data_IF_596892009707
#
_entry.id   IF_596892009707
#
_cell.length_a   1.000
_cell.length_b   1.000
_cell.length_c   1.000
_cell.angle_alpha   90.00
_cell.angle_beta   90.00
_cell.angle_gamma   90.00
#
_symmetry.space_group_name_H-M   'P 1'
#
loop_
_entity.id
_entity.type
_entity.pdbx_description
1 polymer ?
#
# COMPACT_ATOMS: atom_id res chain seq x y z
N UNK A 1 2.14 6.92 -16.18
CA UNK A 1 1.50 7.51 -14.96
C UNK A 1 1.63 8.83 -15.88
N UNK A 2 -0.17 9.31 -15.46
CA UNK A 2 -0.11 10.90 -15.84
C UNK A 2 0.37 11.67 -15.03
N UNK A 3 1.98 12.39 -15.03
CA UNK A 3 2.58 13.28 -14.35
C UNK A 3 1.76 14.44 -13.69
N UNK A 4 1.00 15.12 -15.23
CA UNK A 4 0.51 16.03 -14.52
C UNK A 4 -0.76 15.99 -13.49
N UNK A 5 -1.32 15.13 -13.36
CA UNK A 5 -2.52 14.58 -12.62
C UNK A 5 -1.64 14.18 -11.11
N UNK A 6 -0.63 13.57 -11.05
CA UNK A 6 0.13 13.27 -9.93
C UNK A 6 0.34 14.42 -9.36
N UNK A 7 1.35 15.44 -10.20
CA UNK A 7 1.59 16.86 -9.21
C UNK A 7 0.77 17.68 -8.95
N UNK A 8 0.05 17.85 -9.30
CA UNK A 8 -1.55 18.59 -9.25
C UNK A 8 -2.11 17.38 -7.69
N UNK A 9 -2.44 16.44 -7.41
CA UNK A 9 -3.00 15.73 -6.53
C UNK A 9 -2.06 15.97 -5.36
N UNK A 10 -0.43 15.84 -5.77
CA UNK A 10 0.62 15.80 -4.32
C UNK A 10 0.08 17.21 -3.69
N UNK A 11 -0.11 18.41 -4.55
CA UNK A 11 -0.10 19.67 -4.36
C UNK A 11 -1.58 20.27 -3.75
N UNK A 12 -2.74 19.90 -4.20
CA UNK A 12 -3.88 20.17 -4.18
C UNK A 12 -4.41 19.38 -2.24
N UNK A 13 -3.51 18.58 -1.93
CA UNK A 13 -3.68 17.92 -0.61
C UNK A 13 -2.36 18.49 0.04
N UNK A 14 -2.28 19.13 1.57
CA UNK A 14 -1.31 18.68 2.63
C UNK A 14 -1.48 17.53 3.30
N UNK A 15 -0.85 16.77 1.93
CA UNK A 15 -0.07 15.03 2.29
C UNK A 15 0.16 14.76 3.13
N UNK A 16 0.49 14.22 4.37
CA UNK A 16 1.61 14.16 5.28
C UNK A 16 1.76 12.95 4.65
N UNK A 17 1.91 12.83 3.45
CA UNK A 17 2.58 11.81 2.22
C UNK A 17 3.77 12.48 1.69
N UNK A 18 5.08 11.24 1.29
CA UNK A 18 6.10 12.26 0.66
C UNK A 18 6.16 11.53 -0.55
N UNK A 19 6.12 12.73 -1.47
CA UNK A 19 6.17 12.27 -3.00
C UNK A 19 6.92 11.96 -3.64
N UNK A 20 8.06 11.32 -3.44
CA UNK A 20 8.97 10.29 -3.96
C UNK A 20 8.49 9.20 -3.80
N UNK A 21 8.29 8.56 -2.50
CA UNK A 21 7.74 7.04 -2.03
C UNK A 21 6.46 6.76 -2.96
N UNK A 22 5.62 7.71 -2.94
CA UNK A 22 3.88 8.20 -3.64
C UNK A 22 4.07 7.27 -5.27
N UNK A 23 5.14 8.28 -5.46
CA UNK A 23 5.49 8.57 -6.84
C UNK A 23 5.64 7.26 -7.49
N UNK A 24 7.20 7.03 -6.15
CA UNK A 24 7.21 5.29 -6.96
C UNK A 24 6.31 4.21 -7.03
N UNK A 25 5.60 4.35 -5.76
CA UNK A 25 4.72 3.15 -5.77
C UNK A 25 3.51 3.30 -6.65
N UNK A 26 3.07 4.60 -7.01
CA UNK A 26 1.86 4.85 -8.25
C UNK A 26 2.67 4.08 -9.57
N UNK A 27 3.74 4.52 -10.02
CA UNK A 27 4.74 3.95 -11.10
C UNK A 27 4.79 2.42 -11.35
N UNK A 28 5.03 1.49 -9.93
CA UNK A 28 4.73 0.36 -9.79
C UNK A 28 3.60 -0.13 -10.56
N UNK A 29 2.22 0.40 -9.56
CA UNK A 29 1.12 -0.18 -10.11
C UNK A 29 0.97 0.44 -11.90
N UNK A 30 1.06 1.39 -12.30
CA UNK A 30 1.18 1.70 -13.67
C UNK A 30 1.77 0.80 -14.25
N UNK A 31 2.83 0.19 -14.00
CA UNK A 31 3.77 -0.63 -14.69
C UNK A 31 3.28 -2.20 -15.00
N UNK A 32 2.04 -2.28 -13.64
CA UNK A 32 2.08 -3.78 -13.53
C UNK A 32 0.69 -3.53 -13.96
N UNK A 33 -0.48 -2.42 -14.00
CA UNK A 33 -1.22 -2.58 -14.76
C UNK A 33 -1.13 -2.77 -15.94
N UNK A 34 -0.59 -1.92 -16.60
CA UNK A 34 -0.15 -1.83 -18.20
C UNK A 34 0.22 -3.56 -18.93
N UNK A 35 1.65 -3.88 -17.79
CA UNK A 35 1.43 -5.47 -18.28
C UNK A 35 0.66 -6.20 -18.04
N UNK A 36 -0.79 -6.24 -17.52
CA UNK A 36 -1.44 -7.32 -17.18
C UNK A 36 -2.71 -6.99 -18.23
N UNK A 37 -3.24 -5.78 -18.64
CA UNK A 37 -3.94 -5.06 -19.29
C UNK A 37 -5.36 -4.73 -18.80
N UNK A 38 -5.02 -4.44 -17.82
CA UNK A 38 -6.12 -3.78 -17.00
C UNK A 38 -6.40 -2.48 -16.95
N UNK A 39 -7.35 -1.86 -17.58
CA UNK A 39 -7.81 -0.71 -17.75
C UNK A 39 -8.76 0.09 -16.73
N UNK A 40 -9.88 -0.28 -15.93
CA UNK A 40 -10.22 -0.16 -14.61
C UNK A 40 -10.09 -0.75 -13.58
N UNK A 41 -8.66 -0.64 -13.01
CA UNK A 41 -8.64 -1.35 -11.70
C UNK A 41 -9.50 -1.40 -10.61
N UNK A 42 -9.82 -2.95 -9.86
CA UNK A 42 -10.40 -2.72 -8.75
C UNK A 42 -9.43 -2.53 -7.47
N UNK A 43 -9.57 -1.44 -6.53
CA UNK A 43 -8.72 -0.93 -5.70
C UNK A 43 -9.43 -0.75 -4.09
N UNK A 44 -8.85 -1.67 -2.89
CA UNK A 44 -9.72 -1.57 -1.95
C UNK A 44 -8.81 -0.61 -0.78
N UNK A 45 -8.64 0.25 -0.09
CA UNK A 45 -7.65 0.62 0.94
C UNK A 45 -9.12 0.26 1.97
N UNK A 46 -7.75 -0.30 3.17
CA UNK A 46 -8.44 -0.43 4.41
C UNK A 46 -7.64 0.30 5.68
N UNK A 47 -7.95 0.34 6.79
CA UNK A 47 -6.97 1.00 7.80
C UNK A 47 -8.25 2.04 8.57
N UNK A 48 -7.28 2.38 9.42
CA UNK A 48 -8.05 3.72 10.33
C UNK A 48 -8.04 5.07 9.23
N UNK A 49 -9.14 5.34 9.19
CA UNK A 49 -10.09 6.74 8.20
C UNK A 49 -9.83 7.24 10.02
N UNK A 50 -8.79 8.20 9.70
CA UNK A 50 -8.90 8.93 11.21
C UNK A 50 -9.92 10.07 11.21
N UNK A 51 -11.07 9.11 12.32
CA UNK A 51 -12.34 10.01 12.33
C UNK A 51 -11.78 11.99 12.63
N UNK A 52 -12.04 12.52 11.81
CA UNK A 52 -11.51 13.81 12.07
C UNK A 52 -10.43 14.37 11.55
N UNK A 53 -9.88 13.85 10.70
CA UNK A 53 -8.69 14.38 9.83
C UNK A 53 -9.31 14.70 8.74
N UNK A 54 -8.59 15.86 8.04
CA UNK A 54 -9.20 16.35 6.90
C UNK A 54 -7.92 15.28 5.37
N UNK A 55 -7.18 14.76 6.25
CA UNK A 55 -6.33 13.38 5.55
C UNK A 55 -7.24 11.88 5.47
N UNK A 56 -7.25 11.40 3.95
CA UNK A 56 -6.35 11.26 2.77
C UNK A 56 -7.29 10.56 2.08
N UNK A 57 -7.74 11.03 0.97
CA UNK A 57 -8.83 10.29 0.15
C UNK A 57 -7.65 9.61 -1.10
N UNK A 58 -6.66 8.64 -0.82
CA UNK A 58 -5.93 7.61 -1.65
C UNK A 58 -7.05 7.27 -3.05
N UNK A 59 -8.32 7.05 -2.59
CA UNK A 59 -9.01 6.99 -3.68
C UNK A 59 -9.11 8.23 -5.23
N UNK A 60 -8.71 9.31 -4.58
CA UNK A 60 -8.40 10.65 -5.51
C UNK A 60 -7.41 9.94 -6.79
N UNK A 61 -6.24 9.18 -6.09
CA UNK A 61 -4.93 8.97 -6.65
C UNK A 61 -5.48 7.99 -7.28
N UNK A 62 -5.82 7.11 -7.51
CA UNK A 62 -6.68 5.75 -8.18
C UNK A 62 -7.39 5.87 -9.44
N UNK A 63 -8.10 6.87 -8.65
CA UNK A 63 -9.47 7.26 -9.60
C UNK A 63 -9.12 8.04 -10.64
N UNK A 64 -8.31 8.90 -10.39
CA UNK A 64 -7.84 9.60 -11.15
C UNK A 64 -7.00 9.63 -12.55
N UNK A 65 -5.49 8.89 -11.67
CA UNK A 65 -4.37 8.12 -12.66
C UNK A 65 -4.95 7.18 -13.13
N UNK A 66 -6.07 6.17 -12.65
CA UNK A 66 -6.07 4.36 -13.22
C UNK A 66 -7.26 4.87 -13.96
N UNK A 67 -8.31 4.84 -13.24
CA UNK A 67 -9.93 5.21 -13.49
C UNK A 67 -9.99 4.18 -12.39
N UNK A 68 -10.11 3.83 -11.62
CA UNK A 68 -9.74 3.18 -10.76
C UNK A 68 -11.36 2.55 -10.39
N UNK A 69 -11.57 1.63 -10.12
CA UNK A 69 -13.33 1.35 -8.97
C UNK A 69 -12.68 1.36 -7.47
N UNK A 70 -12.51 2.57 -6.89
CA UNK A 70 -12.56 2.02 -5.18
C UNK A 70 -13.19 1.57 -4.69
N UNK A 71 -13.50 0.61 -3.45
CA UNK A 71 -14.54 0.13 -2.87
C UNK A 71 -14.00 -0.38 -1.69
N UNK A 72 -14.97 0.15 -0.98
CA UNK A 72 -14.89 -0.03 1.00
C UNK A 72 -15.13 -1.29 1.32
N UNK A 73 -15.78 -2.72 0.79
CA UNK A 73 -15.68 -3.56 0.99
C UNK A 73 -15.93 -5.04 -0.36
N UNK A 74 -15.37 -5.97 0.29
CA UNK A 74 -15.25 -6.92 -1.05
C UNK A 74 -16.54 -7.94 -1.65
N UNK A 75 -17.12 -7.95 -2.18
CA UNK A 75 -18.63 -8.65 -2.64
C UNK A 75 -18.40 -10.16 -3.20
N UNK A 76 -18.68 -10.75 -3.04
CA UNK A 76 -18.83 -12.48 -3.17
C UNK A 76 -18.09 -12.59 -4.71
N UNK A 77 -17.44 -13.07 -5.25
CA UNK A 77 -16.72 -13.19 -6.49
C UNK A 77 -15.95 -11.73 -7.17
N UNK A 78 -16.24 -10.71 -6.50
CA UNK A 78 -15.11 -9.70 -7.40
C UNK A 78 -13.21 -9.70 -6.59
N UNK A 79 -12.93 -9.50 -7.54
CA UNK A 79 -11.26 -9.39 -7.29
C UNK A 79 -10.47 -8.66 -7.40
N UNK A 80 -9.49 -8.15 -6.49
CA UNK A 80 -9.08 -6.65 -6.04
C UNK A 80 -7.35 -6.47 -6.80
N UNK A 81 -7.32 -6.10 -7.44
CA UNK A 81 -6.30 -5.41 -8.56
C UNK A 81 -5.00 -4.76 -7.31
N UNK A 82 -5.25 -4.04 -6.74
CA UNK A 82 -4.39 -3.59 -5.78
C UNK A 82 -5.33 -3.12 -4.27
N UNK A 83 -4.70 -3.86 -3.28
CA UNK A 83 -5.29 -3.94 -1.71
C UNK A 83 -3.88 -2.50 -1.19
N UNK A 84 -4.50 -1.82 -1.29
CA UNK A 84 -3.70 -0.46 -0.33
C UNK A 84 -3.99 -0.85 1.56
N UNK A 85 -2.96 -1.16 2.50
CA UNK A 85 -3.23 -1.22 3.92
C UNK A 85 -2.75 -0.24 4.34
N UNK A 86 -3.12 0.45 5.29
CA UNK A 86 -2.70 1.73 5.51
C UNK A 86 -1.46 1.15 6.91
N UNK A 87 -0.97 2.29 7.45
CA UNK A 87 0.03 2.05 8.54
C UNK A 87 -0.57 2.02 9.90
N UNK A 88 -0.43 0.92 10.84
CA UNK A 88 -1.37 1.06 11.73
C UNK A 88 -0.48 -0.04 13.05
N UNK A 89 -1.24 -0.14 14.51
CA UNK A 89 -1.14 -1.23 14.83
C UNK A 89 -0.82 -2.68 14.16
N UNK A 90 -0.07 -3.61 14.91
CA UNK A 90 0.29 -4.80 13.76
C UNK A 90 -0.75 -5.63 13.97
N UNK A 91 -1.33 -5.59 14.74
CA UNK A 91 -3.20 -6.55 15.22
C UNK A 91 -3.94 -6.10 13.75
N UNK A 92 -4.08 -4.99 13.93
CA UNK A 92 -5.12 -4.74 12.45
C UNK A 92 -4.39 -4.75 11.24
N UNK A 93 -3.29 -4.05 11.51
CA UNK A 93 -2.74 -4.47 9.87
C UNK A 93 -2.44 -5.82 9.17
N UNK A 94 -2.24 -6.72 10.55
CA UNK A 94 -2.52 -8.58 10.23
C UNK A 94 -3.76 -8.94 9.99
N UNK A 95 -4.86 -8.61 10.52
CA UNK A 95 -5.83 -8.64 10.12
C UNK A 95 -6.42 -8.52 9.01
N UNK A 96 -6.42 -7.07 8.42
CA UNK A 96 -6.30 -6.61 7.21
C UNK A 96 -6.03 -7.76 6.43
N UNK A 97 -4.21 -7.50 6.65
CA UNK A 97 -3.63 -8.70 5.33
C UNK A 97 -4.46 -9.91 5.01
N UNK A 98 -4.73 -10.45 6.58
CA UNK A 98 -5.13 -12.03 6.29
C UNK A 98 -6.91 -11.97 5.74
N UNK A 99 -7.42 -10.97 5.99
CA UNK A 99 -9.11 -10.79 5.66
C UNK A 99 -8.69 -10.65 3.76
N UNK A 100 -7.98 -9.73 3.75
CA UNK A 100 -8.12 -8.86 2.34
C UNK A 100 -6.83 -9.81 0.96
N UNK A 101 -6.40 -10.01 1.46
CA UNK A 101 -5.26 -10.45 0.71
C UNK A 101 -5.20 -11.72 -0.28
N UNK A 102 -6.45 -12.97 0.46
CA UNK A 102 -6.59 -13.57 -0.48
C UNK A 102 -7.78 -13.31 -1.89
N UNK A 103 -8.07 -12.35 -1.70
CA UNK A 103 -9.16 -11.73 -3.17
C UNK A 103 -8.05 -10.32 -3.63
N UNK A 104 -7.36 -10.38 -3.23
CA UNK A 104 -6.02 -9.59 -3.72
C UNK A 104 -5.51 -10.08 -4.95
N UNK A 105 -5.36 -10.03 -6.39
CA UNK A 105 -4.88 -11.02 -7.60
C UNK A 105 -3.69 -10.23 -7.97
N UNK A 106 -3.27 -8.75 -7.95
CA UNK A 106 -2.11 -8.20 -8.37
C UNK A 106 -1.22 -7.78 -7.09
N UNK A 107 -1.61 -6.63 -6.58
CA UNK A 107 -0.67 -5.52 -6.15
C UNK A 107 -1.31 -5.62 -4.37
N UNK A 108 -0.10 -5.71 -3.38
CA UNK A 108 -0.34 -5.97 -1.91
C UNK A 108 0.17 -4.54 -1.43
N UNK A 109 -0.26 -3.10 -1.01
CA UNK A 109 0.73 -2.15 -0.51
C UNK A 109 0.80 -2.46 1.23
N UNK A 110 1.74 -2.76 1.87
CA UNK A 110 1.56 -2.19 3.00
C UNK A 110 2.39 -1.00 3.57
N UNK A 111 1.59 0.02 4.51
CA UNK A 111 2.10 1.90 4.06
C UNK A 111 2.93 1.61 5.71
N UNK A 112 3.61 2.59 6.08
CA UNK A 112 4.41 2.73 7.10
C UNK A 112 5.05 1.70 7.99
N UNK A 113 5.70 0.78 6.75
CA UNK A 113 6.76 0.02 6.96
C UNK A 113 8.08 0.17 7.93
N UNK A 114 8.24 1.26 8.34
CA UNK A 114 9.13 2.37 8.89
C UNK A 114 9.37 2.58 9.55
N UNK A 115 7.68 3.23 10.26
CA UNK A 115 7.25 4.25 11.32
C UNK A 115 7.11 3.57 12.60
N UNK A 116 8.00 4.53 13.44
CA UNK A 116 8.34 3.97 14.94
C UNK A 116 9.03 2.56 15.22
N UNK A 117 9.56 1.95 13.91
CA UNK A 117 10.99 0.82 14.23
C UNK A 117 11.47 1.22 15.41
N UNK A 118 11.92 2.31 14.95
CA UNK A 118 13.70 2.78 15.69
C UNK A 118 13.38 3.72 17.38
N UNK A 119 11.71 3.77 17.27
CA UNK A 119 11.55 4.71 18.75
C UNK A 119 11.51 3.97 19.53
N UNK A 120 11.09 4.41 20.92
CA UNK A 120 10.80 3.93 22.38
C UNK A 120 9.29 3.35 22.32
N UNK A 121 8.48 4.89 22.00
CA UNK A 121 7.03 4.56 22.00
C UNK A 121 6.64 4.06 20.61
N UNK A 122 6.10 3.06 20.74
CA UNK A 122 5.56 2.64 18.89
C UNK A 122 4.17 2.65 19.08
N UNK A 123 4.08 3.42 18.21
CA UNK A 123 2.33 4.00 17.86
C UNK A 123 1.74 3.85 16.26
N UNK A 124 2.63 3.04 15.70
CA UNK A 124 2.17 2.34 14.47
C UNK A 124 3.40 0.64 14.29
N UNK A 125 3.12 0.01 13.84
CA UNK A 125 3.65 -1.68 13.96
C UNK A 125 3.51 -2.22 12.83
N UNK A 126 3.30 -1.82 11.65
CA UNK A 126 3.57 -2.33 10.34
C UNK A 126 4.61 -3.15 9.74
N UNK A 127 5.61 -2.62 10.61
CA UNK A 127 7.20 -3.24 10.25
C UNK A 127 6.89 -4.92 10.56
N UNK A 128 6.22 -5.04 12.24
CA UNK A 128 6.25 -6.42 12.53
C UNK A 128 5.90 -6.96 11.39
N UNK A 129 4.49 -7.50 10.76
CA UNK A 129 3.92 -7.93 9.76
C UNK A 129 4.90 -8.01 8.52
N UNK A 130 5.57 -7.01 7.58
CA UNK A 130 6.49 -6.47 6.78
C UNK A 130 7.70 -7.49 7.53
N UNK A 131 8.38 -7.83 8.82
CA UNK A 131 9.39 -8.50 8.52
C UNK A 131 9.23 -9.96 8.75
N UNK A 132 7.64 -10.60 9.52
CA UNK A 132 7.27 -11.44 9.47
C UNK A 132 7.24 -12.26 7.81
N UNK A 133 6.50 -11.51 6.79
CA UNK A 133 6.41 -12.11 5.62
C UNK A 133 7.38 -12.04 4.59
N UNK A 134 8.55 -11.25 4.83
CA UNK A 134 10.04 -11.63 4.63
C UNK A 134 10.64 -12.96 5.25
N UNK A 135 10.33 -13.23 6.66
CA UNK A 135 10.85 -14.09 6.89
C UNK A 135 10.20 -15.41 6.55
N UNK A 136 9.24 -15.44 6.00
CA UNK A 136 8.04 -16.58 5.61
C UNK A 136 9.01 -17.04 3.72
N UNK A 137 9.12 -16.15 3.42
CA UNK A 137 9.77 -16.00 2.09
C UNK A 137 10.88 -16.56 2.29
N UNK A 138 12.07 -15.73 3.16
CA UNK A 138 13.02 -16.13 2.80
C UNK A 138 13.11 -17.38 3.54
N UNK A 139 12.32 -18.04 3.93
CA UNK A 139 12.64 -19.67 4.65
C UNK A 139 11.55 -20.47 3.78
N UNK A 140 11.03 -20.13 2.67
CA UNK A 140 10.86 -20.81 1.33
C UNK A 140 9.21 -21.81 2.03
N UNK A 141 8.00 -20.71 2.56
CA UNK A 141 7.50 -20.64 2.11
C UNK A 141 6.62 -20.39 0.69
N UNK A 142 6.00 -22.09 0.68
CA UNK A 142 5.34 -22.46 -0.71
C UNK A 142 4.05 -21.43 -1.37
N UNK A 143 3.50 -20.74 0.25
CA UNK A 143 2.22 -20.22 -0.88
C UNK A 143 2.95 -18.44 -1.13
N UNK A 144 4.11 -18.50 -0.66
CA UNK A 144 4.65 -17.11 -1.28
C UNK A 144 5.62 -17.41 -2.64
N UNK A 145 5.91 -18.76 -3.28
CA UNK A 145 7.23 -18.74 -4.13
C UNK A 145 7.02 -17.71 -5.65
N UNK A 146 5.80 -17.83 -5.99
CA UNK A 146 5.37 -16.84 -6.83
C UNK A 146 5.23 -15.34 -6.70
N UNK A 147 5.43 -14.73 -5.45
CA UNK A 147 5.21 -13.61 -4.95
C UNK A 147 6.48 -12.45 -5.12
N UNK A 148 6.77 -11.18 -5.70
CA UNK A 148 7.70 -10.34 -5.60
C UNK A 148 7.79 -9.65 -4.60
N UNK A 149 8.21 -9.54 -3.78
CA UNK A 149 8.74 -8.46 -2.41
C UNK A 149 9.57 -6.87 -2.67
N UNK A 150 8.98 -6.25 -2.53
CA UNK A 150 9.43 -5.00 -2.97
C UNK A 150 9.21 -4.25 -1.52
N UNK A 151 10.22 -3.45 -1.26
CA UNK A 151 10.21 -2.11 -0.19
C UNK A 151 11.04 -0.72 -1.06
N UNK A 152 10.05 0.16 -0.72
CA UNK A 152 10.53 1.61 -1.17
C UNK A 152 10.55 2.13 0.60
N UNK A 153 11.93 2.63 1.05
CA UNK A 153 12.01 3.45 2.01
C UNK A 153 12.74 4.61 1.73
N UNK A 154 12.57 5.64 2.85
CA UNK A 154 13.47 6.70 3.12
C UNK A 154 14.28 6.77 3.92
N UNK A 155 15.25 6.93 3.65
CA UNK A 155 16.61 7.42 4.99
C UNK A 155 16.16 8.76 5.43
N UNK A 156 15.50 8.77 6.49
CA UNK A 156 15.96 10.68 7.10
C UNK A 156 17.22 10.31 8.09
N UNK A 157 17.78 11.33 7.98
CA UNK A 157 18.86 11.59 8.65
C UNK A 157 17.82 11.81 9.84
N UNK A 158 16.75 12.53 10.43
CA UNK A 158 16.53 13.08 11.30
C UNK A 158 14.62 12.78 11.12
N UNK A 159 13.86 12.42 12.57
CA UNK A 159 12.42 11.88 12.28
C UNK A 159 11.79 10.93 11.67
N UNK A 160 10.79 10.75 11.65
CA UNK A 160 9.98 9.73 11.33
C UNK A 160 10.67 9.13 9.94
N UNK A 161 10.77 7.57 10.14
CA UNK A 161 11.04 6.82 8.86
C UNK A 161 9.67 6.25 8.35
N UNK A 162 9.98 6.19 7.08
CA UNK A 162 8.16 5.89 6.35
C UNK A 162 9.34 4.95 5.33
N UNK A 163 8.16 4.53 4.80
CA UNK A 163 7.73 3.63 3.94
C UNK A 163 6.75 2.55 3.31
N UNK A 164 6.92 1.88 1.95
CA UNK A 164 5.91 0.84 1.68
C UNK A 164 6.44 -0.08 1.44
N UNK A 165 6.03 -1.36 1.72
CA UNK A 165 6.12 -2.85 2.00
C UNK A 165 5.48 -3.10 -0.09
N UNK A 166 5.73 -3.68 -0.67
CA UNK A 166 4.83 -3.71 -1.87
C UNK A 166 4.86 -5.65 -2.12
N UNK A 167 3.86 -6.24 -2.22
CA UNK A 167 4.29 -7.39 -2.94
C UNK A 167 3.30 -7.55 -4.27
N UNK A 168 4.03 -8.09 -4.86
CA UNK A 168 3.19 -8.55 -6.36
C UNK A 168 2.93 -9.76 -6.78
N UNK A 169 1.92 -10.16 -6.57
CA UNK A 169 1.41 -11.51 -7.58
C UNK A 169 1.84 -11.59 -8.60
N UNK A 170 2.09 -12.63 -9.00
CA UNK A 170 2.69 -13.24 -10.39
C UNK A 170 1.45 -13.69 -11.39
#
# INVERSE_FOLDING_TARGET
>A
MNLTIFNRLMRAKETRRHPPEWKMFMEICDLYLKRKGIKNPVVLEVGPAEIGSKEENQHEFFEQLFKAKCIDHVSTGETIDILSISGGHYKNVKADFETFSPYCTGIIAIHDIESCRYKKRKTAESWKLWDELKALVTCGAKEYENFLFLAIHRKRIRGNQRGIGIIIKQ
#
